data_IF_635221824087
#
_entry.id   IF_635221824087
#
_cell.length_a   1.000
_cell.length_b   1.000
_cell.length_c   1.000
_cell.angle_alpha   90.00
_cell.angle_beta   90.00
_cell.angle_gamma   90.00
#
_symmetry.space_group_name_H-M   'P 1'
#
loop_
_entity.id
_entity.type
_entity.pdbx_description
1 polymer ?
#
# COMPACT_ATOMS: atom_id res chain seq x y z
N UNK A 1 -0.61 -17.22 -26.36
CA UNK A 1 -0.59 -16.21 -25.39
C UNK A 1 0.42 -15.68 -25.26
N UNK A 2 0.29 -14.28 -25.71
CA UNK A 2 1.09 -13.37 -25.66
C UNK A 2 1.73 -13.00 -24.54
N UNK A 3 2.83 -13.51 -24.25
CA UNK A 3 3.59 -12.58 -23.04
C UNK A 3 3.77 -11.32 -22.75
N UNK A 4 2.92 -11.13 -21.42
CA UNK A 4 2.38 -9.76 -20.88
C UNK A 4 4.26 -9.39 -20.44
N UNK A 5 4.56 -8.51 -21.61
CA UNK A 5 5.41 -7.84 -21.48
C UNK A 5 5.08 -6.50 -20.35
N UNK A 6 6.36 -6.11 -19.79
CA UNK A 6 6.23 -4.66 -18.97
C UNK A 6 5.96 -4.82 -17.68
N UNK A 7 5.57 -6.15 -17.43
CA UNK A 7 5.23 -6.30 -16.18
C UNK A 7 6.46 -6.54 -14.95
N UNK A 8 7.55 -6.34 -15.19
CA UNK A 8 8.58 -6.03 -14.01
C UNK A 8 8.76 -4.67 -13.92
N UNK A 9 8.62 -3.73 -14.64
CA UNK A 9 8.99 -2.34 -14.73
C UNK A 9 7.74 -1.96 -14.19
N UNK A 10 6.49 -2.13 -14.76
CA UNK A 10 5.05 -1.75 -13.90
C UNK A 10 4.81 -2.31 -12.71
N UNK A 11 5.07 -2.98 -12.33
CA UNK A 11 4.93 -3.19 -10.78
C UNK A 11 5.91 -2.61 -9.58
N UNK A 12 7.01 -2.37 -10.27
CA UNK A 12 8.26 -1.77 -9.81
C UNK A 12 7.89 -0.05 -9.83
N UNK A 13 7.22 0.25 -10.52
CA UNK A 13 6.74 1.81 -10.78
C UNK A 13 5.42 2.14 -10.01
N UNK A 14 4.65 0.95 -9.75
CA UNK A 14 3.18 1.63 -9.48
C UNK A 14 3.41 1.24 -7.69
N UNK A 15 4.24 0.22 -7.48
CA UNK A 15 4.70 -0.31 -5.93
C UNK A 15 5.09 1.68 -5.67
N UNK A 16 6.46 2.08 -6.10
CA UNK A 16 7.25 3.56 -6.07
C UNK A 16 5.97 4.00 -5.69
N UNK A 17 5.27 4.41 -6.92
CA UNK A 17 4.02 5.74 -6.89
C UNK A 17 3.39 5.33 -5.37
N UNK A 18 2.71 4.25 -5.19
CA UNK A 18 2.33 4.54 -3.58
C UNK A 18 3.11 5.05 -2.49
N UNK A 19 4.44 4.18 -2.66
CA UNK A 19 5.06 4.96 -1.37
C UNK A 19 5.27 6.11 -1.35
N UNK A 20 5.52 6.75 -2.35
CA UNK A 20 5.91 8.28 -2.25
C UNK A 20 4.33 8.78 -1.75
N UNK A 21 3.51 8.38 -2.45
CA UNK A 21 1.98 9.14 -2.21
C UNK A 21 1.79 8.97 -0.47
N UNK A 22 2.00 7.56 -0.42
CA UNK A 22 1.70 7.55 1.31
C UNK A 22 2.57 8.20 2.20
N UNK A 23 4.11 8.47 1.46
CA UNK A 23 5.76 9.42 2.39
C UNK A 23 5.17 10.56 2.16
N UNK A 24 4.11 11.39 1.01
CA UNK A 24 3.68 12.82 1.13
C UNK A 24 2.29 12.73 2.46
N UNK A 25 1.47 11.90 2.02
CA UNK A 25 0.40 11.53 3.09
C UNK A 25 0.98 11.98 4.57
N UNK A 26 2.13 11.02 5.17
CA UNK A 26 2.62 11.32 6.28
C UNK A 26 3.08 12.27 6.81
N UNK A 27 3.61 13.20 5.99
CA UNK A 27 3.39 14.55 5.96
C UNK A 27 2.75 15.24 6.23
N UNK A 28 1.66 15.28 5.00
CA UNK A 28 0.81 16.52 5.12
C UNK A 28 -0.98 15.94 5.61
N UNK A 29 -0.86 15.03 6.32
CA UNK A 29 -1.94 13.92 6.77
C UNK A 29 -2.75 15.55 7.61
N UNK A 30 -2.51 16.17 8.02
CA UNK A 30 -3.08 17.71 9.13
C UNK A 30 -4.69 17.74 8.64
N UNK A 31 -5.23 17.85 7.22
CA UNK A 31 -5.82 17.96 6.81
C UNK A 31 -7.05 17.23 6.28
N UNK A 32 -6.61 15.70 6.74
CA UNK A 32 -7.44 14.87 6.43
C UNK A 32 -7.85 13.96 7.87
N UNK A 33 -6.84 14.57 8.56
CA UNK A 33 -7.33 14.16 9.77
C UNK A 33 -8.52 15.46 10.82
N UNK A 34 -8.29 16.77 10.32
CA UNK A 34 -9.74 17.42 10.33
C UNK A 34 -10.50 16.82 10.08
N UNK A 35 -10.87 16.32 8.77
CA UNK A 35 -11.73 15.93 8.15
C UNK A 35 -12.58 14.76 8.87
N UNK A 36 -11.68 14.28 9.68
CA UNK A 36 -12.33 13.04 10.65
C UNK A 36 -13.51 13.68 12.22
N UNK A 37 -13.03 14.59 12.11
CA UNK A 37 -13.18 15.08 13.44
C UNK A 37 -14.34 15.75 13.40
N UNK A 38 -15.66 16.30 14.52
CA UNK A 38 -16.59 17.48 14.44
C UNK A 38 -16.10 19.22 14.10
N UNK A 39 -16.89 19.61 14.14
CA UNK A 39 -16.82 21.05 13.94
C UNK A 39 -16.03 21.50 15.14
N UNK A 40 -16.17 21.14 16.13
CA UNK A 40 -15.98 21.46 17.51
C UNK A 40 -15.18 20.41 18.05
N UNK A 41 -13.81 20.27 18.01
CA UNK A 41 -13.38 18.56 18.37
C UNK A 41 -12.22 19.72 19.88
N UNK A 42 -11.72 17.97 20.28
CA UNK A 42 -11.17 18.56 21.88
C UNK A 42 -9.60 17.89 21.54
N UNK A 43 -8.33 18.29 21.89
CA UNK A 43 -7.36 17.88 21.28
C UNK A 43 -7.13 16.92 22.18
N UNK A 44 -7.61 16.07 22.51
CA UNK A 44 -7.63 14.34 22.64
C UNK A 44 -8.06 13.80 21.92
N UNK A 45 -9.05 14.34 20.92
CA UNK A 45 -9.97 13.15 19.86
C UNK A 45 -9.24 13.90 18.47
N UNK A 46 -8.41 15.03 18.44
CA UNK A 46 -7.43 14.91 16.78
C UNK A 46 -6.16 13.88 17.58
N UNK A 47 -5.76 13.91 18.99
CA UNK A 47 -4.05 13.63 18.91
C UNK A 47 -4.91 12.03 18.57
N UNK A 48 -6.22 11.33 19.10
CA UNK A 48 -6.34 10.27 18.69
C UNK A 48 -6.75 9.59 16.96
N UNK A 49 -7.12 10.39 16.39
CA UNK A 49 -7.14 10.12 15.23
C UNK A 49 -5.97 10.43 14.09
N UNK A 50 -4.93 11.05 14.62
CA UNK A 50 -3.65 11.26 14.48
C UNK A 50 -2.70 10.40 14.62
N UNK A 51 -3.20 9.56 16.00
CA UNK A 51 -2.14 8.37 16.39
C UNK A 51 -2.84 7.19 15.51
N UNK A 52 -4.07 7.36 14.86
CA UNK A 52 -4.75 5.32 14.43
C UNK A 52 -4.22 6.01 13.14
N UNK A 53 -4.27 7.18 12.28
CA UNK A 53 -3.67 7.15 10.61
C UNK A 53 -2.18 6.83 10.56
N UNK A 54 -1.37 7.47 11.79
CA UNK A 54 -0.10 7.71 11.90
C UNK A 54 0.15 5.95 11.91
N UNK A 55 -0.21 5.29 12.55
CA UNK A 55 -0.04 3.89 12.69
C UNK A 55 -0.71 3.13 11.44
N UNK A 56 -1.78 3.22 11.04
CA UNK A 56 -2.25 2.73 9.36
C UNK A 56 -1.30 3.01 8.46
N UNK A 57 -0.62 4.38 8.51
CA UNK A 57 0.46 4.70 7.28
C UNK A 57 1.84 4.18 7.41
N UNK A 58 2.58 3.57 8.94
CA UNK A 58 3.73 3.03 9.51
C UNK A 58 3.42 1.55 9.09
N UNK A 59 2.13 1.10 9.30
CA UNK A 59 1.93 -0.43 8.72
C UNK A 59 2.48 -0.17 7.17
N UNK A 60 1.43 0.43 6.79
CA UNK A 60 1.49 0.33 4.80
C UNK A 60 3.09 0.54 4.76
N UNK A 61 4.16 1.57 5.09
CA UNK A 61 5.24 1.74 4.92
C UNK A 61 6.18 -0.18 5.23
N UNK A 62 6.07 -0.55 6.72
CA UNK A 62 6.22 -1.75 6.96
C UNK A 62 5.73 -3.20 5.48
N UNK A 63 4.64 -2.60 5.40
CA UNK A 63 4.11 -3.81 3.91
C UNK A 63 4.65 -3.54 2.97
N UNK A 64 5.36 -2.38 2.55
CA UNK A 64 5.61 -2.36 1.03
C UNK A 64 7.10 -2.63 1.47
N UNK A 65 7.71 -2.49 2.69
CA UNK A 65 9.00 -3.36 2.97
C UNK A 65 9.53 -4.61 2.48
N UNK A 66 7.96 -5.62 2.68
CA UNK A 66 7.99 -7.15 2.71
C UNK A 66 7.56 -7.34 0.88
N UNK A 67 7.02 -6.56 0.44
CA UNK A 67 6.43 -6.40 -1.51
C UNK A 67 8.05 -5.90 -1.83
N UNK A 68 8.60 -5.01 -1.32
CA UNK A 68 10.00 -4.77 -2.23
C UNK A 68 11.26 -6.02 -1.81
N UNK A 69 11.25 -6.17 -1.05
CA UNK A 69 12.15 -7.66 -0.78
C UNK A 69 11.53 -8.93 -1.26
N UNK A 70 10.88 -9.43 -1.76
CA UNK A 70 10.22 -10.05 -2.01
C UNK A 70 10.29 -10.10 -3.61
N UNK A 71 9.90 -9.03 -3.73
CA UNK A 71 10.03 -8.32 -5.54
C UNK A 71 11.67 -8.33 -5.86
N UNK A 72 12.40 -7.75 -5.17
CA UNK A 72 14.37 -7.83 -5.43
C UNK A 72 14.34 -9.35 -5.06
N UNK A 73 14.07 -9.60 -4.57
CA UNK A 73 14.67 -11.12 -4.46
C UNK A 73 14.46 -12.52 -5.26
N UNK A 74 13.63 -11.61 -6.64
CA UNK A 74 13.42 -12.17 -7.36
C UNK A 74 12.78 -13.31 -7.48
N UNK A 75 11.77 -14.10 -6.24
CA UNK A 75 10.94 -14.91 -5.66
C UNK A 75 9.40 -14.65 -6.24
N UNK A 76 9.34 -13.37 -6.25
CA UNK A 76 7.87 -13.33 -6.71
C UNK A 76 8.30 -12.43 -8.35
N UNK A 77 9.03 -12.08 -8.54
CA UNK A 77 9.26 -10.68 -9.99
C UNK A 77 8.91 -11.56 -10.80
N UNK A 78 9.03 -12.45 -11.76
CA UNK A 78 8.60 -13.50 -12.82
C UNK A 78 7.28 -13.35 -12.51
N UNK A 79 6.59 -13.99 -11.25
CA UNK A 79 4.95 -14.13 -11.36
C UNK A 79 3.97 -13.18 -12.02
N UNK A 80 3.39 -13.66 -12.97
CA UNK A 80 2.68 -12.86 -13.74
C UNK A 80 1.19 -11.92 -12.92
N UNK A 81 0.86 -13.31 -12.44
CA UNK A 81 -0.38 -12.98 -11.33
C UNK A 81 0.18 -12.16 -10.32
N UNK A 82 1.15 -12.29 -9.24
CA UNK A 82 1.51 -11.48 -8.29
C UNK A 82 1.92 -10.20 -8.70
N UNK A 83 2.04 -10.00 -9.95
CA UNK A 83 2.63 -8.61 -10.66
C UNK A 83 1.22 -8.03 -11.17
N UNK A 84 0.17 -8.80 -11.61
CA UNK A 84 -1.36 -8.28 -12.27
C UNK A 84 -1.63 -7.84 -11.06
N UNK A 85 -1.96 -8.16 -9.33
CA UNK A 85 -2.69 -8.20 -8.16
C UNK A 85 -1.61 -6.78 -8.07
N UNK A 86 -0.50 -6.72 -7.69
CA UNK A 86 0.53 -5.90 -7.04
C UNK A 86 0.62 -4.48 -8.03
N UNK A 87 0.30 -4.80 -9.45
CA UNK A 87 -0.09 -3.51 -10.41
C UNK A 87 -1.33 -2.73 -10.07
N UNK A 88 -2.19 -3.85 -10.49
CA UNK A 88 -4.21 -3.22 -9.81
C UNK A 88 -3.87 -2.35 -8.83
N UNK A 89 -3.48 -3.39 -7.17
CA UNK A 89 -3.64 -2.64 -6.22
C UNK A 89 -3.05 -1.01 -6.07
N UNK A 90 -1.72 -1.41 -6.43
CA UNK A 90 -1.14 -0.14 -5.90
C UNK A 90 -1.00 0.59 -7.10
N UNK A 91 -1.88 0.85 -8.29
CA UNK A 91 -2.09 1.89 -9.18
C UNK A 91 -3.57 2.28 -8.68
N UNK A 92 -4.22 1.09 -8.22
CA UNK A 92 -5.69 1.90 -7.35
C UNK A 92 -5.06 3.18 -6.18
N UNK A 93 -4.48 2.36 -5.47
CA UNK A 93 -4.24 3.27 -4.35
C UNK A 93 -3.76 5.17 -4.71
N UNK A 94 -2.84 4.56 -5.32
CA UNK A 94 -2.09 5.47 -6.44
C UNK A 94 -3.39 6.73 -6.65
N UNK A 95 -3.57 6.37 -7.25
CA UNK A 95 -5.13 7.22 -7.33
C UNK A 95 -6.02 7.73 -6.60
N UNK A 96 -6.84 6.78 -5.76
CA UNK A 96 -7.30 6.69 -4.76
C UNK A 96 -6.98 8.06 -3.85
N UNK A 97 -5.28 7.45 -2.73
CA UNK A 97 -4.33 8.34 -2.33
C UNK A 97 -4.43 9.71 -2.44
N UNK A 98 -4.67 10.10 -3.58
CA UNK A 98 -4.00 11.40 -4.99
C UNK A 98 -5.36 11.98 -4.14
N UNK A 99 -6.30 11.56 -4.52
CA UNK A 99 -7.63 12.38 -4.01
C UNK A 99 -8.14 12.50 -2.18
N UNK A 100 -7.04 11.05 -1.66
CA UNK A 100 -7.63 11.27 -0.22
C UNK A 100 -6.79 12.54 0.01
N UNK A 101 -5.82 12.71 -0.72
CA UNK A 101 -5.37 14.08 -0.48
C UNK A 101 -5.93 15.40 -0.98
N UNK A 102 -5.92 15.62 -2.39
CA UNK A 102 -6.86 16.57 -2.21
C UNK A 102 -8.01 16.94 -1.78
N UNK A 103 -8.76 16.12 -1.90
CA UNK A 103 -10.32 16.13 -1.50
C UNK A 103 -10.57 15.89 0.17
N UNK A 104 -9.51 15.57 1.03
CA UNK A 104 -9.77 15.90 2.37
C UNK A 104 -10.10 14.93 2.71
N UNK A 105 -10.40 13.56 2.15
CA UNK A 105 -10.96 12.22 2.75
C UNK A 105 -11.21 11.95 4.11
N UNK A 106 -11.72 11.64 4.63
CA UNK A 106 -12.00 10.86 6.62
C UNK A 106 -11.07 9.84 6.41
N UNK A 107 -10.48 9.93 7.41
CA UNK A 107 -9.43 8.89 8.19
C UNK A 107 -9.76 7.31 7.65
N UNK A 108 -10.86 7.32 8.00
CA UNK A 108 -11.59 5.66 7.84
C UNK A 108 -11.85 5.34 6.50
N UNK A 109 -11.65 6.13 5.31
CA UNK A 109 -11.47 5.97 3.91
C UNK A 109 -9.92 5.23 3.77
N UNK A 110 -9.30 5.77 3.78
CA UNK A 110 -7.77 5.29 4.70
C UNK A 110 -7.45 3.66 4.70
N UNK A 111 -8.40 3.64 5.74
CA UNK A 111 -8.20 1.75 6.25
C UNK A 111 -9.19 1.24 5.08
N UNK A 112 -9.72 0.96 4.45
CA UNK A 112 -10.01 0.46 3.04
C UNK A 112 -9.18 0.70 2.37
N UNK A 113 -8.42 1.04 2.09
CA UNK A 113 -7.57 1.66 0.53
C UNK A 113 -6.58 0.94 1.49
N UNK A 114 -5.72 0.55 2.70
CA UNK A 114 -4.53 0.15 3.16
C UNK A 114 -5.11 -1.53 2.93
N UNK A 115 -6.73 -2.09 3.11
CA UNK A 115 -6.51 -3.64 3.59
C UNK A 115 -7.08 -3.51 2.09
N UNK A 116 -7.24 -3.31 0.93
CA UNK A 116 -7.56 -3.29 -0.41
C UNK A 116 -6.22 -3.55 -1.05
N UNK A 117 -5.26 -2.41 -1.05
CA UNK A 117 -4.14 -1.90 -1.94
C UNK A 117 -3.02 -2.06 -0.80
N UNK A 118 -3.17 -2.48 0.29
CA UNK A 118 -1.45 -2.87 1.05
C UNK A 118 -1.52 -4.18 1.87
N UNK A 119 -2.43 -4.10 2.25
CA UNK A 119 -2.44 -5.39 3.09
C UNK A 119 -2.82 -6.88 1.91
N UNK A 120 -3.48 -6.65 1.19
CA UNK A 120 -3.81 -7.84 0.53
C UNK A 120 -3.16 -8.24 -0.36
N UNK A 121 -1.90 -7.12 -0.77
CA UNK A 121 -0.75 -7.69 -1.78
C UNK A 121 0.88 -8.24 -1.21
N UNK A 122 0.39 -7.45 -0.32
CA UNK A 122 1.66 -7.83 0.86
C UNK A 122 1.38 -8.96 1.74
N UNK A 123 0.53 -9.70 1.87
CA UNK A 123 0.02 -10.96 2.41
C UNK A 123 0.04 -11.85 1.02
N UNK A 124 -0.29 -11.88 -0.13
CA UNK A 124 0.33 -12.50 -1.23
C UNK A 124 1.80 -12.48 -1.75
N UNK A 125 1.93 -11.45 -1.71
CA UNK A 125 4.17 -11.69 -1.43
C UNK A 125 4.60 -12.48 -0.25
N UNK A 126 3.98 -12.42 0.79
CA UNK A 126 4.29 -13.42 1.94
C UNK A 126 4.07 -14.55 1.62
N UNK A 127 2.87 -14.40 1.11
CA UNK A 127 2.84 -15.86 0.64
C UNK A 127 3.80 -16.92 0.00
N UNK A 128 3.62 -16.32 -1.04
CA UNK A 128 4.99 -16.86 -1.99
C UNK A 128 6.08 -16.49 -1.68
N UNK A 129 6.88 -15.74 -0.80
CA UNK A 129 7.92 -15.88 0.04
C UNK A 129 8.20 -17.50 1.09
N UNK A 130 6.83 -17.46 1.52
CA UNK A 130 7.12 -18.60 2.57
C UNK A 130 7.09 -20.15 1.21
N UNK A 131 6.19 -19.75 0.61
CA UNK A 131 6.01 -21.02 -0.41
C UNK A 131 7.44 -21.34 -0.92
N UNK A 132 8.17 -20.61 -1.32
CA UNK A 132 9.18 -21.04 -1.75
C UNK A 132 10.42 -21.07 -0.77
N UNK A 133 10.62 -19.99 0.39
CA UNK A 133 11.72 -20.36 1.10
C UNK A 133 11.77 -21.26 2.22
N UNK A 134 10.11 -21.27 2.74
CA UNK A 134 9.88 -22.37 3.34
C UNK A 134 9.59 -24.04 3.10
N UNK A 135 9.07 -23.69 1.91
CA UNK A 135 8.20 -25.00 1.06
C UNK A 135 9.40 -25.39 -0.24
N UNK A 136 10.03 -24.89 -0.23
CA UNK A 136 11.00 -25.37 -1.46
C UNK A 136 10.36 -25.38 -2.66
N UNK A 137 9.20 -25.11 -2.46
CA UNK A 137 8.39 -25.17 -3.73
C UNK A 137 8.84 -23.59 -5.29
N UNK A 138 8.72 -24.55 -6.47
CA UNK A 138 9.03 -23.35 -7.72
C UNK A 138 8.47 -22.23 -7.42
N UNK A 139 8.67 -21.07 -7.94
CA UNK A 139 8.39 -19.98 -7.73
C UNK A 139 7.34 -19.42 -9.10
N UNK A 140 7.24 -20.57 -9.69
CA UNK A 140 6.51 -20.39 -11.27
C UNK A 140 6.11 -21.87 -11.72
#
# INVERSE_FOLDING_TARGET
MGRISGLVPSRFLTLLAHLVVVITLFWSRESNIQACLPLKFTPEEYEKQDNQLVAALCLTLGLFAVELAGFLSGVSMFNSTQSLLSIAAHCSASVALSFFVFERWECTTYWYIFTFCSAFPAVTETALFIAVFGLKKKPF
#
